data_IF_238465689734
#
_entry.id   IF_238465689734
#
_cell.length_a   1.000
_cell.length_b   1.000
_cell.length_c   1.000
_cell.angle_alpha   90.00
_cell.angle_beta   90.00
_cell.angle_gamma   90.00
#
_symmetry.space_group_name_H-M   'P 1'
#
loop_
_entity.id
_entity.type
_entity.pdbx_description
1 polymer ?
#
# COMPACT_ATOMS: atom_id res chain seq x y z
N UNK A 1 -19.73 15.50 5.47
CA UNK A 1 -19.74 13.87 5.88
C UNK A 1 -19.11 13.08 5.14
N UNK A 2 -18.09 12.48 5.77
CA UNK A 2 -16.95 11.87 4.78
C UNK A 2 -17.39 10.22 5.10
N UNK A 3 -18.15 9.61 4.09
CA UNK A 3 -18.78 8.12 4.20
C UNK A 3 -17.86 7.57 4.77
N UNK A 4 -18.56 6.02 5.37
CA UNK A 4 -17.76 5.53 5.83
C UNK A 4 -17.38 3.98 4.62
N UNK A 5 -18.07 4.47 3.61
CA UNK A 5 -17.95 3.68 1.90
C UNK A 5 -16.45 3.64 1.47
N UNK A 6 -15.91 2.73 1.37
CA UNK A 6 -14.97 2.21 0.45
C UNK A 6 -14.15 3.22 -0.28
N UNK A 7 -15.03 4.44 -1.07
CA UNK A 7 -14.24 5.51 -1.35
C UNK A 7 -13.84 6.56 -0.30
N UNK A 8 -14.56 6.52 0.19
CA UNK A 8 -14.73 7.81 1.14
C UNK A 8 -13.15 7.29 2.36
N UNK A 9 -12.96 6.08 2.27
CA UNK A 9 -11.71 5.31 2.86
C UNK A 9 -10.28 5.95 2.04
N UNK A 10 -10.89 5.30 1.18
CA UNK A 10 -9.59 5.70 0.07
C UNK A 10 -9.47 7.07 -0.20
N UNK A 11 -10.36 7.94 -0.29
CA UNK A 11 -10.06 9.27 -0.86
C UNK A 11 -9.00 10.22 1.00
N UNK A 12 -9.74 9.54 2.15
CA UNK A 12 -9.04 9.58 3.76
C UNK A 12 -7.19 8.96 3.09
N UNK A 13 -6.89 8.05 2.98
CA UNK A 13 -5.92 7.50 2.50
C UNK A 13 -4.98 8.91 2.03
N UNK A 14 -5.42 9.27 0.60
CA UNK A 14 -5.28 9.94 -0.07
C UNK A 14 -4.86 11.02 0.55
N UNK A 15 -5.46 11.86 0.90
CA UNK A 15 -5.60 12.92 1.93
C UNK A 15 -4.78 13.03 2.79
N UNK A 16 -4.34 11.69 3.59
CA UNK A 16 -3.50 11.69 4.28
C UNK A 16 -1.62 11.87 3.56
N UNK A 17 -1.55 11.22 2.35
CA UNK A 17 -0.53 10.63 1.33
C UNK A 17 0.30 12.30 1.25
N UNK A 18 1.54 12.11 1.31
CA UNK A 18 2.14 12.95 1.02
C UNK A 18 3.54 12.70 0.20
N UNK A 19 3.83 13.36 -1.19
CA UNK A 19 4.70 12.68 -2.29
C UNK A 19 6.19 12.65 -0.99
N UNK A 20 6.66 13.73 -0.83
CA UNK A 20 7.51 13.59 0.08
C UNK A 20 7.83 13.09 1.32
N UNK A 21 6.75 12.26 1.72
CA UNK A 21 6.66 11.25 2.91
C UNK A 21 7.57 10.35 2.99
N UNK A 22 8.45 9.83 4.27
CA UNK A 22 9.07 8.94 4.53
C UNK A 22 8.63 8.02 5.03
N UNK A 23 7.54 7.42 5.55
CA UNK A 23 6.52 6.66 5.96
C UNK A 23 5.99 5.83 4.48
N UNK A 24 5.95 4.30 5.11
CA UNK A 24 4.79 3.72 4.27
C UNK A 24 4.08 2.64 4.87
N UNK A 25 3.10 1.99 4.44
CA UNK A 25 2.56 0.82 5.18
C UNK A 25 2.92 -0.57 4.29
N UNK A 26 2.89 -1.67 4.72
CA UNK A 26 3.31 -2.64 4.54
C UNK A 26 3.22 -3.63 5.14
N UNK A 27 2.75 -4.88 4.90
CA UNK A 27 2.47 -6.07 5.21
C UNK A 27 3.50 -6.86 6.04
N UNK A 28 3.69 -6.95 7.42
CA UNK A 28 4.54 -7.37 8.16
C UNK A 28 5.15 -8.73 7.86
N UNK A 29 4.34 -9.66 7.31
CA UNK A 29 4.80 -11.21 6.89
C UNK A 29 5.79 -10.88 4.99
N UNK A 30 4.88 -10.26 4.68
CA UNK A 30 5.30 -10.33 2.84
C UNK A 30 6.48 -9.02 2.61
N UNK A 31 6.27 -8.13 3.43
CA UNK A 31 6.67 -6.56 2.97
C UNK A 31 5.83 -5.90 1.69
N UNK A 32 4.72 -6.57 1.16
CA UNK A 32 4.15 -5.83 0.21
C UNK A 32 3.42 -4.95 0.82
N UNK A 33 2.66 -4.16 -0.46
CA UNK A 33 2.32 -2.54 0.28
C UNK A 33 0.87 -3.14 -0.55
N UNK A 34 -0.35 -3.12 0.69
CA UNK A 34 -1.34 -3.63 0.26
C UNK A 34 -2.31 -2.35 -0.17
N UNK A 35 -3.27 -2.63 -1.39
CA UNK A 35 -4.46 -1.69 -1.77
C UNK A 35 -5.24 -1.28 -0.77
N UNK A 36 -5.59 -0.21 -0.71
CA UNK A 36 -5.70 0.93 -1.50
C UNK A 36 -4.48 1.66 -0.58
N UNK A 37 -3.41 1.73 0.00
CA UNK A 37 -2.53 2.79 1.09
C UNK A 37 -0.94 1.95 -0.07
N UNK A 38 -1.15 0.78 -0.94
CA UNK A 38 -0.09 0.50 -2.35
C UNK A 38 0.09 2.15 -3.23
N UNK A 39 1.25 2.58 -2.94
CA UNK A 39 2.03 3.81 -4.02
C UNK A 39 1.95 5.15 -2.87
N UNK A 40 1.60 5.03 -1.93
CA UNK A 40 1.30 6.00 -0.88
C UNK A 40 2.28 6.16 0.37
N UNK A 41 2.65 7.34 0.48
CA UNK A 41 3.69 7.77 1.42
C UNK A 41 2.80 8.95 2.55
N UNK A 42 3.32 8.81 3.92
CA UNK A 42 3.09 9.74 4.49
C UNK A 42 4.21 10.60 5.37
N UNK A 43 4.18 11.67 5.94
CA UNK A 43 4.60 12.71 5.83
C UNK A 43 5.23 11.91 7.69
N UNK A 44 4.59 11.59 8.25
CA UNK A 44 4.83 11.39 9.96
C UNK A 44 4.10 9.38 10.45
N UNK A 45 4.30 9.20 11.07
CA UNK A 45 4.12 8.12 11.72
C UNK A 45 3.00 7.82 12.19
N UNK A 46 2.12 8.87 12.68
CA UNK A 46 0.88 9.10 12.89
C UNK A 46 -0.38 9.35 11.91
N UNK A 47 0.16 9.74 10.85
CA UNK A 47 -0.40 9.49 9.35
C UNK A 47 -0.80 8.09 9.03
N UNK A 48 0.72 7.38 8.82
CA UNK A 48 0.91 6.16 8.53
C UNK A 48 0.27 4.93 9.24
N UNK A 49 -0.02 5.92 10.65
CA UNK A 49 -0.57 4.35 11.60
C UNK A 49 -2.16 4.43 11.21
N UNK A 50 -2.48 5.96 10.94
CA UNK A 50 -4.25 6.15 10.29
C UNK A 50 -4.55 5.55 9.34
N UNK A 51 -3.70 5.32 7.82
CA UNK A 51 -3.43 4.65 6.74
C UNK A 51 -3.54 3.23 7.18
N UNK A 52 -2.81 2.89 7.81
CA UNK A 52 -2.74 1.20 7.93
C UNK A 52 -4.17 1.17 8.90
N UNK A 53 -5.02 1.76 9.42
CA UNK A 53 -6.07 1.54 10.20
C UNK A 53 -7.22 1.24 9.03
N UNK A 54 -7.10 2.55 8.15
CA UNK A 54 -8.36 2.85 7.11
C UNK A 54 -8.17 1.89 6.14
N UNK A 55 -6.84 1.13 5.77
CA UNK A 55 -7.07 -0.08 4.81
C UNK A 55 -7.17 -1.18 5.50
N UNK A 56 -7.40 -1.70 6.75
CA UNK A 56 -7.75 -2.57 7.43
C UNK A 56 -9.12 -2.41 7.35
N UNK A 57 -9.94 -1.34 7.41
CA UNK A 57 -11.16 -1.54 7.18
C UNK A 57 -12.05 -1.35 6.21
N UNK A 58 -10.70 -0.50 4.87
CA UNK A 58 -11.04 -0.93 3.76
C UNK A 58 -11.19 -2.37 3.35
N UNK A 59 -10.40 -3.23 3.93
CA UNK A 59 -10.12 -5.07 3.78
C UNK A 59 -11.08 -5.51 4.05
N UNK A 60 -11.77 -5.33 5.48
CA UNK A 60 -12.50 -6.09 6.58
C UNK A 60 -14.18 -6.18 5.79
N UNK A 61 -14.49 -4.39 4.71
CA UNK A 61 -15.46 -4.42 4.59
C UNK A 61 -15.48 -4.97 2.86
N UNK A 62 -14.15 -5.02 2.10
CA UNK A 62 -14.66 -5.70 1.13
C UNK A 62 -14.63 -7.39 1.38
N UNK A 63 -14.31 -7.65 2.30
CA UNK A 63 -14.24 -9.14 2.82
C UNK A 63 -16.11 -9.46 2.56
N UNK A 64 -16.82 -8.87 3.00
CA UNK A 64 -18.52 -9.27 2.98
C UNK A 64 -18.50 -9.22 1.20
N UNK A 65 -17.43 -9.01 0.63
CA UNK A 65 -17.99 -9.32 -0.70
C UNK A 65 -17.12 -10.59 -1.53
N UNK A 66 -15.73 -10.20 -0.97
CA UNK A 66 -14.79 -11.92 -1.43
C UNK A 66 -14.34 -11.95 -0.04
N UNK A 67 -14.76 -12.81 0.43
CA UNK A 67 -14.45 -13.56 1.46
C UNK A 67 -12.77 -14.55 1.23
N UNK A 68 -12.65 -14.70 0.49
CA UNK A 68 -11.22 -15.00 0.34
C UNK A 68 -9.91 -14.01 0.42
N UNK A 69 -10.39 -13.24 0.53
CA UNK A 69 -9.20 -11.90 1.03
C UNK A 69 -8.49 -11.96 1.90
N UNK A 70 -6.80 -12.45 1.44
CA UNK A 70 -6.40 -12.95 2.41
C UNK A 70 -6.15 -11.34 3.71
N UNK A 71 -5.77 -11.97 4.84
CA UNK A 71 -5.43 -11.03 5.85
C UNK A 71 -3.91 -10.58 6.18
N UNK A 72 -3.76 -9.00 6.06
CA UNK A 72 -2.56 -8.79 6.11
C UNK A 72 -2.23 -7.95 7.27
N UNK A 73 -1.14 -8.19 8.01
CA UNK A 73 -0.84 -7.64 9.50
C UNK A 73 -0.34 -5.88 8.74
N UNK A 74 -0.87 -4.97 9.11
CA UNK A 74 -0.68 -3.70 8.55
C UNK A 74 0.36 -2.85 9.11
N UNK A 75 1.84 -3.12 9.24
CA UNK A 75 2.81 -2.31 9.73
C UNK A 75 3.11 -0.76 9.15
N UNK A 76 3.79 0.33 10.27
CA UNK A 76 4.40 1.46 9.25
C UNK A 76 5.92 1.08 9.43
N UNK A 77 6.29 1.22 8.30
CA UNK A 77 7.65 1.23 7.98
C UNK A 77 8.48 2.71 7.80
N UNK A 78 9.44 3.08 7.83
CA UNK A 78 10.35 4.59 7.82
C UNK A 78 11.24 3.97 6.42
N UNK A 79 11.20 4.49 5.40
CA UNK A 79 12.51 4.41 4.66
C UNK A 79 13.81 5.34 5.44
N UNK A 80 14.69 4.63 5.54
CA UNK A 80 16.00 5.56 6.39
C UNK A 80 16.50 6.80 5.10
N UNK A 81 17.17 7.31 5.82
CA UNK A 81 17.43 8.80 4.79
C UNK A 81 18.14 8.99 3.63
N UNK A 82 19.19 7.64 3.96
CA UNK A 82 20.14 7.71 3.01
C UNK A 82 19.40 6.74 1.62
N UNK A 83 18.14 6.44 1.74
CA UNK A 83 17.73 5.60 0.55
C UNK A 83 16.30 5.85 0.20
N UNK A 84 16.13 7.64 0.66
CA UNK A 84 14.71 7.65 0.36
C UNK A 84 14.14 7.71 -0.80
N UNK A 85 15.53 8.09 -1.74
CA UNK A 85 15.23 7.85 -3.51
C UNK A 85 14.98 6.53 -4.24
N UNK A 86 15.73 5.70 -3.46
CA UNK A 86 15.48 3.81 -3.67
C UNK A 86 13.80 3.50 -3.38
N UNK A 87 13.75 3.68 -1.95
CA UNK A 87 12.38 3.82 -1.68
C UNK A 87 11.53 4.44 -2.61
N UNK A 88 11.89 4.84 -3.00
CA UNK A 88 10.82 6.03 -4.08
C UNK A 88 11.03 5.61 -5.52
N UNK A 89 11.63 5.09 -6.08
CA UNK A 89 11.87 3.90 -7.30
C UNK A 89 11.42 2.50 -7.30
N UNK A 90 11.42 2.02 -5.65
CA UNK A 90 10.47 0.38 -5.21
C UNK A 90 8.94 0.50 -5.35
N UNK A 91 8.17 1.68 -5.68
CA UNK A 91 7.10 2.09 -5.42
C UNK A 91 5.95 2.21 -6.77
N UNK A 92 6.80 1.58 -7.89
CA UNK A 92 6.08 1.43 -9.18
C UNK A 92 5.14 0.67 -8.64
N UNK A 93 3.46 1.54 -9.21
CA UNK A 93 2.68 0.81 -8.89
C UNK A 93 2.08 -0.54 -9.43
N UNK A 94 2.04 -1.62 -8.60
CA UNK A 94 1.81 -2.89 -8.83
C UNK A 94 1.86 -3.51 -10.88
N UNK A 95 2.51 -3.30 -11.65
CA UNK A 95 2.64 -3.43 -12.67
C UNK A 95 3.26 -5.03 -12.34
N UNK A 96 2.06 -6.28 -12.12
CA UNK A 96 2.30 -7.22 -12.11
C UNK A 96 1.39 -7.73 -13.53
N UNK A 97 2.04 -7.22 -14.61
CA UNK A 97 1.23 -7.71 -16.07
C UNK A 97 2.56 -7.71 -16.96
N UNK A 98 4.03 -7.60 -16.95
CA UNK A 98 4.77 -8.01 -17.51
C UNK A 98 6.30 -8.75 -17.64
N UNK A 99 6.93 -9.87 -17.89
CA UNK A 99 6.60 -10.54 -18.34
C UNK A 99 6.77 -12.23 -18.10
N UNK A 100 6.51 -13.04 -17.56
CA UNK A 100 7.43 -14.39 -18.10
C UNK A 100 7.26 -14.59 -19.39
N UNK A 101 8.17 -14.07 -20.02
CA UNK A 101 8.56 -15.17 -21.21
C UNK A 101 9.17 -16.03 -21.23
N UNK A 102 9.61 -17.03 -20.69
CA UNK A 102 10.73 -18.19 -21.21
C UNK A 102 11.45 -17.51 -22.11
N UNK A 103 13.49 -17.57 -21.80
CA UNK A 103 14.08 -17.55 -22.80
C UNK A 103 13.67 -18.98 -23.16
N UNK A 104 12.98 -18.92 -24.41
CA UNK A 104 13.04 -20.48 -25.28
C UNK A 104 14.06 -20.45 -26.66
N UNK A 105 14.97 -21.24 -26.62
CA UNK A 105 16.06 -21.57 -26.86
C UNK A 105 15.87 -21.87 -28.57
N UNK A 106 16.06 -21.50 -29.60
CA UNK A 106 16.73 -21.45 -30.33
C UNK A 106 17.50 -21.01 -31.01
N UNK A 107 18.31 -20.91 -31.64
CA UNK A 107 19.28 -22.39 -32.33
C UNK A 107 20.63 -22.11 -33.02
#
# INVERSE_FOLDING_TARGET
>A
MHDSTLTGIRDRIEALASADGRYYVACARTGDRPVPAAGHRFPDRAAARTAARLTEWYRARLRRYDPQLPSYDLIVCQCPSAAADACRAGQQPWDRSETASDPAADG
#
